data_IF_252648063833
#
_entry.id   IF_252648063833
#
_cell.length_a   1.000
_cell.length_b   1.000
_cell.length_c   1.000
_cell.angle_alpha   90.00
_cell.angle_beta   90.00
_cell.angle_gamma   90.00
#
_symmetry.space_group_name_H-M   'P 1'
#
loop_
_entity.id
_entity.type
_entity.pdbx_description
1 polymer ?
#
# COMPACT_ATOMS: atom_id res chain seq x y z
N UNK A 1 -3.24 -1.77 -54.01
CA UNK A 1 -3.90 -1.80 -52.83
C UNK A 1 -3.72 -3.29 -52.25
N UNK A 2 -3.12 -4.30 -52.70
CA UNK A 2 -3.49 -5.71 -52.13
C UNK A 2 -2.25 -5.92 -51.85
N UNK A 3 -0.95 -5.46 -51.64
CA UNK A 3 0.43 -5.73 -50.90
C UNK A 3 0.06 -4.82 -49.22
N UNK A 4 -0.50 -3.89 -49.13
CA UNK A 4 -0.90 -3.65 -47.92
C UNK A 4 -1.79 -3.88 -46.57
N UNK A 5 -2.87 -4.20 -47.85
CA UNK A 5 -3.94 -5.69 -47.23
C UNK A 5 -3.32 -6.71 -46.49
N UNK A 6 -2.50 -7.34 -47.39
CA UNK A 6 -1.52 -8.91 -46.83
C UNK A 6 -1.00 -8.42 -45.82
N UNK A 7 0.01 -7.39 -46.09
CA UNK A 7 0.94 -7.09 -44.74
C UNK A 7 0.81 -6.58 -43.76
N UNK A 8 -0.91 -5.73 -43.35
CA UNK A 8 -1.51 -5.51 -42.00
C UNK A 8 -2.36 -6.77 -41.57
N UNK A 9 -2.89 -7.62 -42.30
CA UNK A 9 -3.07 -9.36 -42.28
C UNK A 9 -2.14 -9.85 -41.43
N UNK A 10 -0.53 -10.37 -42.08
CA UNK A 10 0.62 -10.94 -41.25
C UNK A 10 1.13 -10.15 -40.31
N UNK A 11 1.21 -8.87 -40.36
CA UNK A 11 1.11 -8.81 -38.95
C UNK A 11 0.41 -8.52 -37.84
N UNK A 12 -1.19 -8.60 -38.10
CA UNK A 12 -2.03 -8.79 -37.05
C UNK A 12 -1.72 -10.16 -36.56
N UNK A 13 -1.64 -11.39 -37.52
CA UNK A 13 -2.03 -12.13 -37.11
C UNK A 13 -0.17 -13.02 -36.34
N UNK A 14 0.94 -12.35 -36.91
CA UNK A 14 2.20 -12.74 -35.56
C UNK A 14 2.08 -12.13 -34.27
N UNK A 15 1.48 -10.62 -34.29
CA UNK A 15 0.81 -10.22 -33.01
C UNK A 15 -0.11 -11.14 -32.25
N UNK A 16 -1.22 -11.63 -32.65
CA UNK A 16 -2.23 -12.35 -32.53
C UNK A 16 -1.43 -13.32 -31.78
N UNK A 17 -0.80 -14.55 -32.57
CA UNK A 17 -0.55 -15.81 -32.40
C UNK A 17 0.93 -15.40 -31.21
N UNK A 18 1.58 -14.40 -31.36
CA UNK A 18 2.49 -13.80 -30.07
C UNK A 18 1.71 -13.89 -28.68
N UNK A 19 0.56 -13.33 -29.01
CA UNK A 19 -0.29 -12.67 -27.51
C UNK A 19 -0.53 -14.26 -26.66
N UNK A 20 -1.54 -15.00 -28.06
CA UNK A 20 -2.18 -15.98 -27.38
C UNK A 20 -1.02 -17.17 -26.83
N UNK A 21 0.19 -17.45 -27.75
CA UNK A 21 1.14 -17.68 -26.54
C UNK A 21 2.15 -17.35 -25.38
N UNK A 22 1.97 -16.41 -25.13
CA UNK A 22 2.31 -15.36 -23.83
C UNK A 22 1.08 -16.21 -23.07
N UNK A 23 -0.14 -15.30 -23.58
CA UNK A 23 -1.27 -15.91 -22.64
C UNK A 23 -1.29 -16.96 -22.21
N UNK A 24 -1.26 -17.80 -22.84
CA UNK A 24 -1.41 -19.88 -22.60
C UNK A 24 0.44 -20.04 -21.34
N UNK A 25 1.07 -19.04 -21.97
CA UNK A 25 2.52 -19.77 -20.91
C UNK A 25 2.20 -18.90 -19.24
N UNK A 26 1.41 -17.22 -19.75
CA UNK A 26 1.32 -17.09 -18.59
C UNK A 26 -0.07 -17.88 -17.34
N UNK A 27 -1.18 -18.45 -18.23
CA UNK A 27 -2.12 -18.99 -17.79
C UNK A 27 -1.83 -20.31 -17.13
N UNK A 28 -0.48 -20.80 -17.95
CA UNK A 28 -0.10 -22.24 -16.78
C UNK A 28 0.61 -21.87 -15.78
N UNK A 29 1.26 -20.86 -16.22
CA UNK A 29 1.78 -20.39 -14.24
C UNK A 29 1.20 -20.06 -13.26
N UNK A 30 -0.03 -19.51 -13.58
CA UNK A 30 -1.04 -19.18 -12.90
C UNK A 30 -1.78 -20.09 -12.22
N UNK A 31 -2.38 -21.23 -12.93
CA UNK A 31 -2.96 -22.82 -12.82
C UNK A 31 -1.68 -23.50 -11.82
N UNK A 32 -0.48 -23.35 -11.87
CA UNK A 32 0.19 -24.35 -11.25
C UNK A 32 0.47 -23.55 -9.71
N UNK A 33 0.59 -21.94 -9.31
CA UNK A 33 0.44 -21.45 -8.40
C UNK A 33 -1.07 -21.82 -7.68
N UNK A 34 -2.16 -21.71 -8.36
CA UNK A 34 -3.23 -21.92 -7.35
C UNK A 34 -3.02 -23.28 -6.68
N UNK A 35 -2.45 -24.46 -7.98
CA UNK A 35 -1.95 -25.77 -7.28
C UNK A 35 -1.79 -25.91 -5.82
N UNK A 36 -0.25 -25.17 -6.60
CA UNK A 36 0.63 -24.39 -4.57
C UNK A 36 0.39 -24.37 -3.68
N UNK A 37 -1.05 -23.18 -3.55
CA UNK A 37 -1.86 -22.66 -2.95
C UNK A 37 -2.70 -23.46 -1.99
N UNK A 38 -3.21 -24.31 -3.03
CA UNK A 38 -4.24 -25.45 -2.63
C UNK A 38 -3.47 -26.46 -1.65
N UNK A 39 -2.24 -26.93 -1.85
CA UNK A 39 -1.39 -27.40 -1.17
C UNK A 39 -0.29 -27.53 -0.05
N UNK A 40 -0.04 -25.78 -0.25
CA UNK A 40 1.14 -24.93 0.66
C UNK A 40 0.42 -23.69 1.90
N UNK A 41 0.28 -24.32 3.05
CA UNK A 41 -0.02 -23.24 3.86
C UNK A 41 0.74 -21.75 3.79
N UNK A 42 2.00 -21.98 3.32
CA UNK A 42 2.63 -20.46 3.35
C UNK A 42 2.42 -19.58 2.50
N UNK A 43 1.34 -18.84 3.09
CA UNK A 43 0.83 -17.69 2.25
C UNK A 43 2.18 -16.60 1.94
N UNK A 44 3.04 -16.35 2.43
CA UNK A 44 4.11 -15.28 1.92
C UNK A 44 4.49 -15.73 0.72
N UNK A 45 4.72 -16.96 0.18
CA UNK A 45 5.67 -17.23 -1.10
C UNK A 45 4.46 -17.09 -2.12
N UNK A 46 3.30 -17.42 -1.67
CA UNK A 46 1.88 -17.80 -2.94
C UNK A 46 1.84 -15.98 -3.37
N UNK A 47 1.57 -15.60 -2.01
CA UNK A 47 1.66 -13.60 -2.50
C UNK A 47 2.74 -13.40 -3.57
N UNK A 48 3.92 -13.50 -3.00
CA UNK A 48 5.30 -13.31 -3.90
C UNK A 48 5.18 -13.82 -4.64
N UNK A 49 5.06 -14.98 -5.07
CA UNK A 49 4.73 -15.70 -6.56
C UNK A 49 3.76 -14.64 -7.30
N UNK A 50 2.64 -14.24 -6.96
CA UNK A 50 1.46 -14.35 -7.24
C UNK A 50 1.90 -12.59 -7.66
N UNK A 51 2.47 -11.83 -6.80
CA UNK A 51 2.90 -10.66 -7.68
C UNK A 51 4.06 -10.67 -8.50
N UNK A 52 4.80 -11.59 -8.58
CA UNK A 52 5.63 -11.61 -9.93
C UNK A 52 5.57 -12.33 -11.04
N UNK A 53 4.14 -12.67 -11.19
CA UNK A 53 3.04 -12.99 -12.46
C UNK A 53 2.28 -12.08 -12.58
N UNK A 54 1.84 -11.26 -11.95
CA UNK A 54 1.39 -10.08 -12.26
C UNK A 54 1.62 -9.27 -12.85
N UNK A 55 3.54 -8.84 -12.36
CA UNK A 55 4.50 -7.86 -12.84
C UNK A 55 4.58 -8.11 -14.31
N UNK A 56 5.15 -9.59 -14.26
CA UNK A 56 5.40 -10.27 -15.76
C UNK A 56 4.01 -9.74 -16.77
N UNK A 57 2.69 -10.30 -16.53
CA UNK A 57 2.02 -10.13 -17.12
C UNK A 57 1.45 -9.05 -17.38
N UNK A 58 1.45 -7.55 -16.75
CA UNK A 58 1.66 -5.74 -17.05
C UNK A 58 3.00 -5.55 -17.88
N UNK A 59 3.82 -6.34 -17.69
CA UNK A 59 5.31 -6.11 -18.52
C UNK A 59 5.28 -6.37 -20.00
N UNK A 60 4.74 -7.67 -19.83
CA UNK A 60 4.29 -8.25 -21.60
C UNK A 60 3.26 -7.17 -22.24
N UNK A 61 1.69 -7.44 -21.63
CA UNK A 61 1.11 -7.01 -22.39
C UNK A 61 1.73 -5.11 -22.42
N UNK A 62 2.49 -4.17 -21.71
CA UNK A 62 2.93 -3.45 -22.27
C UNK A 62 3.61 -3.12 -23.72
N UNK A 63 4.63 -4.36 -23.52
CA UNK A 63 5.31 -5.00 -24.54
C UNK A 63 4.79 -5.38 -25.89
N UNK A 64 3.85 -5.83 -25.65
CA UNK A 64 3.09 -5.89 -27.22
C UNK A 64 2.54 -4.59 -27.58
N UNK A 65 1.79 -4.57 -26.49
CA UNK A 65 1.12 -2.50 -27.33
C UNK A 65 2.16 -2.08 -27.68
N UNK A 66 3.01 -1.83 -27.29
CA UNK A 66 4.06 -1.20 -28.06
C UNK A 66 4.58 -2.00 -29.18
N UNK A 67 5.19 -3.03 -29.21
CA UNK A 67 5.03 -3.42 -30.70
C UNK A 67 4.36 -3.73 -31.69
N UNK A 68 2.13 -3.80 -31.11
CA UNK A 68 2.04 -3.53 -31.89
C UNK A 68 1.69 -2.03 -32.37
N UNK A 69 1.42 -1.51 -31.69
CA UNK A 69 1.87 0.49 -31.70
C UNK A 69 2.80 0.65 -32.95
N UNK A 70 4.20 0.15 -32.46
CA UNK A 70 5.81 0.33 -33.49
C UNK A 70 5.11 -0.44 -35.01
N UNK A 71 4.85 -1.43 -34.92
CA UNK A 71 4.46 -2.21 -36.65
C UNK A 71 3.43 -1.49 -37.03
N UNK A 72 2.06 -0.96 -36.22
CA UNK A 72 0.98 -0.22 -37.00
C UNK A 72 1.74 1.43 -38.17
N UNK A 73 2.65 1.81 -36.87
CA UNK A 73 3.10 3.39 -36.94
C UNK A 73 4.06 2.93 -38.15
N UNK A 74 5.07 2.10 -38.43
CA UNK A 74 5.83 1.73 -40.39
C UNK A 74 4.71 1.12 -41.19
N UNK A 75 3.40 1.23 -41.10
CA UNK A 75 2.32 0.46 -41.72
C UNK A 75 1.77 1.75 -42.73
N UNK A 76 1.77 3.23 -41.37
CA UNK A 76 0.58 4.32 -41.68
C UNK A 76 1.46 5.38 -40.49
N UNK A 77 2.53 5.83 -41.22
CA UNK A 77 3.41 6.69 -40.85
C UNK A 77 2.41 8.69 -40.23
N UNK A 78 1.85 8.84 -41.21
CA UNK A 78 0.56 9.67 -41.15
C UNK A 78 -0.72 9.84 -40.14
N UNK A 79 -1.11 8.57 -39.61
CA UNK A 79 -2.29 8.28 -39.15
C UNK A 79 -1.99 7.65 -37.94
N UNK A 80 -1.02 7.24 -37.70
CA UNK A 80 -0.63 6.82 -36.10
C UNK A 80 0.57 7.54 -35.45
N UNK A 81 0.43 8.12 -34.54
CA UNK A 81 1.79 9.11 -33.84
C UNK A 81 2.86 7.94 -33.63
N UNK A 82 3.76 8.82 -34.17
CA UNK A 82 5.18 7.81 -33.92
C UNK A 82 5.25 7.73 -32.46
N UNK A 83 5.91 5.82 -31.99
CA UNK A 83 5.92 5.70 -30.63
C UNK A 83 6.89 6.64 -29.97
N UNK A 84 5.89 7.64 -29.05
CA UNK A 84 6.59 8.17 -28.17
C UNK A 84 6.93 6.93 -27.20
N UNK A 85 8.31 6.88 -26.70
CA UNK A 85 8.21 6.07 -25.84
C UNK A 85 8.39 6.55 -24.06
N UNK A 86 7.28 6.86 -23.75
CA UNK A 86 6.43 6.34 -22.56
C UNK A 86 6.67 4.76 -22.26
N UNK A 87 7.35 4.21 -22.14
CA UNK A 87 7.91 3.51 -20.86
C UNK A 87 7.19 4.31 -19.87
N UNK A 88 5.69 3.79 -19.19
CA UNK A 88 5.86 3.40 -18.07
C UNK A 88 6.80 2.22 -17.47
N UNK A 89 8.11 2.68 -17.56
CA UNK A 89 8.91 2.44 -16.93
C UNK A 89 8.58 3.53 -15.58
N UNK A 90 7.80 3.14 -14.00
CA UNK A 90 8.32 4.03 -13.42
C UNK A 90 9.59 3.75 -12.92
N UNK A 91 10.29 4.58 -13.27
CA UNK A 91 11.67 5.06 -12.96
C UNK A 91 12.42 6.17 -14.07
N UNK A 92 11.71 7.32 -14.33
CA UNK A 92 12.69 8.52 -14.36
C UNK A 92 13.05 9.07 -13.75
N UNK A 93 14.21 8.80 -13.32
CA UNK A 93 15.19 9.55 -13.03
C UNK A 93 16.20 10.32 -13.71
N UNK A 94 15.23 11.15 -14.68
CA UNK A 94 16.69 12.44 -15.64
C UNK A 94 16.50 13.21 -14.77
N UNK A 95 18.06 13.56 -15.09
CA UNK A 95 18.34 15.31 -14.54
C UNK A 95 17.23 16.14 -15.58
N UNK A 96 17.33 17.53 -14.54
CA UNK A 96 17.69 18.82 -15.54
C UNK A 96 17.04 18.56 -16.71
N UNK A 97 16.24 19.57 -16.69
CA UNK A 97 15.99 20.74 -17.96
C UNK A 97 14.51 22.03 -17.48
N UNK A 98 15.24 22.87 -17.52
CA UNK A 98 13.73 23.92 -17.23
C UNK A 98 13.10 23.75 -18.41
N UNK A 99 12.08 23.84 -17.58
CA UNK A 99 10.59 23.11 -18.30
C UNK A 99 9.46 24.13 -17.83
N UNK A 100 8.48 24.96 -17.95
CA UNK A 100 7.33 25.26 -17.86
C UNK A 100 6.72 24.20 -17.12
N UNK A 101 5.44 24.83 -16.22
CA UNK A 101 4.77 23.61 -15.54
C UNK A 101 3.76 23.30 -16.51
N UNK A 102 3.74 21.58 -16.95
CA UNK A 102 2.86 21.09 -17.18
C UNK A 102 1.22 20.70 -16.16
N UNK A 103 0.11 21.51 -16.47
CA UNK A 103 -1.02 21.73 -15.38
C UNK A 103 -1.38 19.84 -15.26
N UNK A 104 -0.95 19.70 -13.83
CA UNK A 104 -1.53 18.29 -13.33
C UNK A 104 0.06 18.20 -12.78
N UNK A 105 1.15 18.81 -12.52
CA UNK A 105 2.15 18.03 -11.95
C UNK A 105 1.96 18.19 -10.27
N UNK A 106 1.99 16.53 -9.82
CA UNK A 106 1.71 16.29 -8.33
C UNK A 106 2.95 17.41 -7.99
N UNK A 107 2.69 18.47 -6.65
CA UNK A 107 3.58 18.86 -5.65
C UNK A 107 4.66 17.93 -4.75
N UNK A 108 5.77 17.96 -5.55
CA UNK A 108 6.70 17.37 -4.81
C UNK A 108 7.89 18.07 -3.45
N UNK A 109 7.36 19.28 -3.81
CA UNK A 109 7.99 20.05 -2.47
C UNK A 109 8.62 19.58 -1.39
N UNK A 110 7.42 18.46 -0.83
CA UNK A 110 7.23 18.20 0.80
C UNK A 110 7.75 16.82 0.79
N UNK A 111 8.51 16.15 -0.52
CA UNK A 111 8.84 14.56 -0.39
C UNK A 111 10.43 14.46 0.06
N UNK A 112 10.45 14.44 1.08
CA UNK A 112 11.77 13.50 1.65
C UNK A 112 12.73 12.68 1.05
N UNK A 113 12.51 12.84 -0.21
CA UNK A 113 13.25 12.03 -1.40
C UNK A 113 14.52 12.10 -0.92
N UNK A 114 15.62 10.72 -0.86
CA UNK A 114 17.02 10.57 -0.52
C UNK A 114 17.53 10.93 -2.02
N UNK A 115 16.61 11.51 -3.21
CA UNK A 115 17.51 11.78 -4.29
C UNK A 115 18.16 12.97 -4.54
N UNK A 116 17.36 14.30 -3.73
CA UNK A 116 17.28 15.63 -3.76
C UNK A 116 18.52 15.96 -2.27
N UNK A 117 19.22 16.58 -2.37
CA UNK A 117 20.06 16.80 -1.63
C UNK A 117 19.66 17.91 -0.51
N UNK A 118 18.90 18.13 -0.93
CA UNK A 118 17.56 19.59 -0.07
C UNK A 118 17.17 18.84 0.81
N UNK A 119 16.64 18.11 0.29
CA UNK A 119 15.07 16.58 0.78
C UNK A 119 16.15 15.64 1.42
N UNK A 120 17.17 15.38 1.89
CA UNK A 120 17.95 14.89 2.04
C UNK A 120 18.77 15.43 3.83
N UNK A 121 19.06 16.68 3.11
CA UNK A 121 19.30 17.59 4.25
C UNK A 121 18.36 17.65 5.47
N UNK A 122 16.75 17.91 5.14
CA UNK A 122 15.93 18.33 5.88
C UNK A 122 15.28 16.52 6.73
N UNK A 123 15.50 15.81 5.69
CA UNK A 123 14.77 14.70 6.54
C UNK A 123 16.51 14.24 7.72
N UNK A 124 17.74 14.30 7.28
CA UNK A 124 18.91 13.99 8.62
C UNK A 124 18.56 14.76 9.56
N UNK A 125 17.62 16.02 9.43
CA UNK A 125 17.51 17.03 10.51
C UNK A 125 16.72 16.93 11.41
N UNK A 126 15.57 16.11 10.78
CA UNK A 126 14.26 15.37 11.31
C UNK A 126 14.36 13.86 11.93
N UNK A 127 15.45 13.32 11.78
CA UNK A 127 15.50 12.40 12.16
C UNK A 127 16.82 12.36 13.76
N UNK A 128 17.88 13.31 14.10
CA UNK A 128 18.00 14.00 14.78
C UNK A 128 17.42 14.32 16.19
N UNK A 129 15.96 14.54 15.58
CA UNK A 129 14.75 14.87 16.55
C UNK A 129 13.46 13.69 16.86
N UNK A 130 13.92 12.66 16.07
CA UNK A 130 13.11 12.01 16.58
C UNK A 130 12.79 11.29 18.09
N UNK A 131 12.30 10.80 18.54
CA UNK A 131 11.93 10.42 20.10
C UNK A 131 12.57 8.90 19.70
N UNK A 132 12.84 8.32 20.52
CA UNK A 132 13.37 6.93 21.25
C UNK A 132 11.40 5.78 20.76
N UNK A 133 11.36 4.82 20.49
CA UNK A 133 10.35 3.58 20.57
C UNK A 133 9.83 4.12 22.06
N UNK A 134 10.49 3.65 23.29
CA UNK A 134 9.91 4.22 24.73
C UNK A 134 9.68 5.52 24.80
N UNK A 135 10.28 6.37 24.86
CA UNK A 135 9.72 7.76 25.10
C UNK A 135 8.00 8.01 24.10
N UNK A 136 7.67 7.22 23.24
CA UNK A 136 6.78 6.99 22.60
C UNK A 136 5.22 6.08 23.05
N UNK A 137 6.12 5.30 23.83
CA UNK A 137 5.23 4.13 24.41
C UNK A 137 4.41 5.04 25.85
N UNK A 138 5.86 5.86 26.74
CA UNK A 138 5.86 6.37 27.66
C UNK A 138 4.66 7.57 27.34
N UNK A 139 4.51 8.58 26.04
CA UNK A 139 3.64 9.41 25.35
C UNK A 139 2.35 8.71 25.51
N UNK A 140 1.77 7.63 25.49
CA UNK A 140 0.74 6.81 25.03
C UNK A 140 0.46 6.86 23.69
N UNK A 141 1.55 7.16 22.43
CA UNK A 141 0.98 7.55 21.68
C UNK A 141 1.62 5.76 20.93
N UNK A 142 2.34 5.17 21.31
CA UNK A 142 2.67 3.61 20.76
C UNK A 142 1.91 2.53 22.43
N UNK A 143 1.35 1.90 21.65
CA UNK A 143 0.99 1.07 22.36
C UNK A 143 1.57 -0.37 22.63
N UNK A 144 2.76 -0.52 21.93
CA UNK A 144 3.35 -1.89 22.12
C UNK A 144 4.73 -1.76 21.47
N UNK A 145 5.45 -2.68 21.33
CA UNK A 145 6.65 -2.74 20.37
C UNK A 145 6.65 -2.36 18.91
N UNK A 146 7.73 -1.43 18.63
CA UNK A 146 7.95 -1.33 17.46
C UNK A 146 7.51 -2.75 16.56
N UNK A 147 6.36 -2.47 15.23
CA UNK A 147 6.46 -4.01 14.65
C UNK A 147 5.57 -4.75 14.94
N UNK A 148 4.36 -4.57 16.35
CA UNK A 148 3.65 -5.66 17.13
C UNK A 148 2.51 -5.15 16.16
N UNK A 149 1.80 -5.56 15.24
CA UNK A 149 0.95 -5.82 14.44
C UNK A 149 -0.49 -6.22 15.43
N UNK A 150 -0.59 -6.37 16.58
CA UNK A 150 -1.55 -6.97 17.61
C UNK A 150 -1.49 -5.67 19.07
N UNK A 151 -0.84 -5.29 19.46
CA UNK A 151 -0.65 -4.10 20.38
C UNK A 151 -1.93 -3.51 20.11
N UNK A 152 -2.44 -2.86 18.82
CA UNK A 152 -3.57 -2.16 18.65
C UNK A 152 -5.40 -3.01 19.55
N UNK A 153 -5.27 -4.60 19.22
CA UNK A 153 -6.00 -4.97 19.89
C UNK A 153 -5.81 -5.53 20.99
N UNK A 154 -4.75 -6.00 21.53
CA UNK A 154 -4.79 -5.75 22.89
C UNK A 154 -4.70 -4.78 23.73
N UNK A 155 -4.87 -3.91 23.64
CA UNK A 155 -5.01 -2.10 24.54
C UNK A 155 -6.83 -1.94 24.12
N UNK A 156 -7.34 -2.51 23.16
CA UNK A 156 -9.08 -2.59 23.37
C UNK A 156 -9.41 -3.41 23.78
N UNK A 157 -8.81 -4.99 23.65
CA UNK A 157 -9.41 -6.09 24.62
C UNK A 157 -9.04 -5.48 26.20
N UNK A 158 -7.81 -4.71 26.48
CA UNK A 158 -7.89 -4.49 27.96
C UNK A 158 -8.32 -3.55 28.53
N UNK A 159 -8.91 -2.49 27.19
CA UNK A 159 -10.07 -1.58 27.66
C UNK A 159 -11.17 -1.87 28.04
N UNK A 160 -11.84 -3.02 27.20
CA UNK A 160 -12.72 -3.52 27.36
C UNK A 160 -13.15 -4.58 28.39
N UNK A 161 -11.87 -5.20 28.89
CA UNK A 161 -12.17 -5.83 29.96
C UNK A 161 -12.21 -4.95 31.39
N UNK A 162 -11.33 -3.35 31.45
CA UNK A 162 -11.81 -2.85 32.09
C UNK A 162 -12.87 -2.01 32.24
N UNK A 163 -13.48 -2.12 31.44
CA UNK A 163 -14.69 -1.16 31.07
C UNK A 163 -15.80 -2.23 32.01
N UNK A 164 -15.75 -3.75 31.77
CA UNK A 164 -16.74 -4.59 32.20
C UNK A 164 -16.82 -4.39 33.69
N UNK A 165 -15.32 -4.41 34.20
CA UNK A 165 -14.83 -4.31 35.79
C UNK A 165 -15.87 -3.20 36.37
N UNK A 166 -15.52 -2.08 35.95
CA UNK A 166 -15.94 -0.67 36.08
C UNK A 166 -17.03 -0.54 36.62
N UNK A 167 -17.67 -1.41 35.34
CA UNK A 167 -19.65 -1.23 35.53
C UNK A 167 -20.01 -2.03 36.18
N UNK A 168 -19.16 -3.45 36.69
CA UNK A 168 -19.75 -4.06 37.86
C UNK A 168 -19.52 -3.35 39.02
N UNK A 169 -18.49 -2.86 39.36
CA UNK A 169 -17.82 -1.71 40.40
C UNK A 169 -18.92 -0.79 40.77
N UNK A 170 -19.28 -0.13 39.89
CA UNK A 170 -20.25 1.51 40.01
C UNK A 170 -21.62 0.56 40.38
N UNK A 171 -22.00 -0.53 39.50
CA UNK A 171 -23.20 -1.09 39.99
C UNK A 171 -23.30 -1.55 41.65
N UNK A 172 -22.43 -2.02 42.27
CA UNK A 172 -22.17 -2.23 43.41
C UNK A 172 -21.62 -1.40 44.65
N UNK A 173 -21.96 0.03 43.45
CA UNK A 173 -21.08 1.05 44.80
C UNK A 173 -21.85 0.92 46.15
N UNK A 174 -21.46 1.11 47.31
CA UNK A 174 -21.92 0.73 48.88
C UNK A 174 -22.35 2.46 48.67
N UNK A 175 -23.68 2.62 49.43
CA UNK A 175 -24.61 4.14 49.52
C UNK A 175 -23.66 4.54 50.49
N UNK A 176 -24.14 5.81 50.97
CA UNK A 176 -23.01 6.93 51.43
C UNK A 176 -23.37 6.44 53.12
N UNK A 177 -24.81 6.02 53.58
CA UNK A 177 -24.67 5.56 54.89
C UNK A 177 -24.11 4.24 55.42
N UNK A 178 -23.84 3.42 54.37
CA UNK A 178 -23.23 2.53 54.80
C UNK A 178 -21.79 2.46 55.09
N UNK A 179 -21.15 3.48 54.37
CA UNK A 179 -19.53 4.28 54.52
C UNK A 179 -19.57 4.27 55.48
N UNK A 180 -20.65 5.47 56.21
CA UNK A 180 -20.70 6.29 57.74
C UNK A 180 -20.74 4.82 58.89
N UNK A 181 -21.59 3.82 58.24
CA UNK A 181 -21.60 2.65 59.31
C UNK A 181 -20.01 1.99 59.33
N UNK A 182 -19.63 1.84 58.27
CA UNK A 182 -18.14 1.53 58.35
C UNK A 182 -17.10 2.42 58.97
N UNK A 183 -17.74 2.96 59.37
CA UNK A 183 -16.28 4.32 59.69
C UNK A 183 -15.64 4.74 58.85
N UNK A 184 -15.72 4.61 57.39
CA UNK A 184 -15.02 5.03 56.41
C UNK A 184 -15.53 6.67 55.88
N UNK A 185 -16.52 6.61 56.24
CA UNK A 185 -17.28 8.20 55.96
C UNK A 185 -17.77 9.09 56.97
N UNK A 186 -17.28 10.81 57.58
CA UNK A 186 -18.21 11.54 58.39
C UNK A 186 -18.98 11.11 58.14
N UNK A 187 -20.21 11.17 59.18
CA UNK A 187 -21.63 11.89 59.00
C UNK A 187 -22.06 12.88 58.92
N UNK A 188 -20.53 14.14 58.56
CA UNK A 188 -20.99 15.43 58.59
C UNK A 188 -20.87 15.52 56.87
N UNK A 189 -20.16 14.80 56.66
CA UNK A 189 -19.94 14.47 55.07
C UNK A 189 -20.49 13.96 53.91
N UNK A 190 -21.76 13.37 54.20
CA UNK A 190 -22.36 12.70 53.37
C UNK A 190 -22.69 13.75 52.53
N UNK A 191 -23.03 14.05 51.14
CA UNK A 191 -23.11 14.50 50.26
C UNK A 191 -24.27 14.28 50.00
N UNK A 192 -25.66 15.32 49.95
CA UNK A 192 -27.01 15.69 49.91
C UNK A 192 -27.07 15.57 48.74
N UNK A 193 -28.03 14.72 48.49
CA UNK A 193 -28.55 13.94 46.76
C UNK A 193 -28.86 15.65 45.83
N UNK A 194 -28.25 16.09 45.27
CA UNK A 194 -28.78 16.90 43.81
C UNK A 194 -29.46 16.85 43.14
#
# INVERSE_FOLDING_TARGET
MSNFLNQATEAASNVANTAVNTASNIATQATNLATQAANSETAANVTSQAKNLGSQATAVAGSLAGQAQAQAHNLVPDIVPAPSGTTTSTSTSSGGAQGEPAEGEVDRSHDLSPKNEMDKAKFEKLYKRRESADELQEKGILKGAPGDVMAGKRADLEKAMNKDVLDQEIAQRPQPEELVQKGILNPSEVPTPR
#
